data_IF_039627916560
#
_entry.id   IF_039627916560
#
_cell.length_a   1.000
_cell.length_b   1.000
_cell.length_c   1.000
_cell.angle_alpha   90.00
_cell.angle_beta   90.00
_cell.angle_gamma   90.00
#
_symmetry.space_group_name_H-M   'P 1'
#
loop_
_entity.id
_entity.type
_entity.pdbx_description
1 polymer ?
#
# COMPACT_ATOMS: atom_id res chain seq x y z
N UNK A 1 1.80 39.80 -72.36
CA UNK A 1 2.95 38.53 -71.36
C UNK A 1 1.83 37.18 -71.66
N UNK A 2 2.15 36.39 -72.02
CA UNK A 2 1.63 35.02 -72.02
C UNK A 2 1.81 34.22 -70.55
N UNK A 3 1.18 33.43 -70.07
CA UNK A 3 0.45 32.26 -69.91
C UNK A 3 -0.95 31.67 -69.50
N UNK A 4 -1.68 30.96 -69.68
CA UNK A 4 -2.79 29.97 -68.93
C UNK A 4 -1.95 29.04 -68.81
N UNK A 5 -2.28 28.09 -67.75
CA UNK A 5 -2.44 26.50 -67.27
C UNK A 5 -3.15 25.98 -66.04
N UNK A 6 -4.69 25.85 -65.76
CA UNK A 6 -5.20 24.59 -65.98
C UNK A 6 -4.71 23.32 -65.24
N UNK A 7 -5.86 22.41 -64.46
CA UNK A 7 -5.75 21.41 -64.36
C UNK A 7 -4.87 20.47 -63.24
N UNK A 8 -4.63 20.01 -61.95
CA UNK A 8 -5.73 18.64 -62.07
C UNK A 8 -5.33 17.59 -62.09
N UNK A 9 -5.29 17.27 -60.64
CA UNK A 9 -5.70 15.49 -60.65
C UNK A 9 -4.16 14.71 -59.99
N UNK A 10 -4.09 13.68 -58.82
CA UNK A 10 -3.78 12.62 -58.70
C UNK A 10 -2.13 11.95 -58.64
N UNK A 11 -1.51 11.72 -58.14
CA UNK A 11 -1.13 10.39 -57.64
C UNK A 11 -1.36 9.85 -56.54
N UNK A 12 -1.57 8.53 -55.99
CA UNK A 12 -1.30 7.68 -55.09
C UNK A 12 0.09 7.12 -54.72
N UNK A 13 0.61 7.60 -53.55
CA UNK A 13 1.89 6.92 -53.35
C UNK A 13 1.68 5.86 -51.72
N UNK A 14 1.29 4.56 -51.74
CA UNK A 14 1.50 3.88 -50.45
C UNK A 14 2.96 3.88 -50.59
N UNK A 15 3.55 3.76 -49.42
CA UNK A 15 4.72 3.20 -48.80
C UNK A 15 4.61 3.13 -47.29
N UNK A 16 4.26 1.90 -47.24
CA UNK A 16 4.93 0.60 -45.72
C UNK A 16 5.93 1.71 -44.86
N UNK A 17 5.03 0.56 -43.63
CA UNK A 17 6.31 0.63 -42.56
C UNK A 17 6.93 1.60 -41.55
N UNK A 18 6.28 1.99 -39.96
CA UNK A 18 7.33 1.74 -39.07
C UNK A 18 5.93 1.54 -37.71
N UNK A 19 6.30 0.25 -37.52
CA UNK A 19 5.34 0.16 -36.17
C UNK A 19 6.74 0.42 -34.81
N UNK A 20 6.14 1.41 -34.54
CA UNK A 20 6.79 2.47 -33.14
C UNK A 20 5.91 1.85 -31.98
N UNK A 21 7.32 0.31 -31.40
CA UNK A 21 7.26 -0.49 -30.41
C UNK A 21 7.39 1.00 -29.35
N UNK A 22 6.92 1.21 -28.52
CA UNK A 22 6.89 1.57 -27.44
C UNK A 22 7.73 1.16 -26.23
N UNK A 23 8.95 0.81 -26.42
CA UNK A 23 9.36 0.30 -25.19
C UNK A 23 9.43 0.49 -23.87
N UNK A 24 8.26 -0.10 -23.77
CA UNK A 24 7.93 -0.65 -21.97
C UNK A 24 9.32 -1.01 -21.64
N UNK A 25 10.64 -0.23 -20.35
CA UNK A 25 11.67 -0.53 -19.93
C UNK A 25 10.82 -1.30 -19.02
N UNK A 26 11.26 -2.57 -18.87
CA UNK A 26 11.23 -3.47 -18.29
C UNK A 26 12.41 -2.95 -16.51
N UNK A 27 11.59 -2.40 -15.64
CA UNK A 27 11.85 -2.84 -14.12
C UNK A 27 11.02 -3.32 -13.70
N UNK A 28 11.87 -5.05 -13.61
CA UNK A 28 10.76 -5.79 -12.74
C UNK A 28 12.11 -5.84 -11.75
N UNK A 29 11.90 -5.19 -10.57
CA UNK A 29 12.06 -5.52 -9.41
C UNK A 29 11.66 -6.28 -8.42
N UNK A 30 12.76 -7.49 -8.04
CA UNK A 30 13.06 -8.68 -8.31
C UNK A 30 11.18 -9.82 -8.31
N UNK A 31 11.97 -10.55 -9.06
CA UNK A 31 11.34 -11.90 -8.98
C UNK A 31 12.54 -12.89 -8.89
N UNK A 32 12.43 -14.00 -8.37
CA UNK A 32 12.69 -15.23 -8.04
C UNK A 32 11.80 -16.19 -8.44
N UNK A 33 12.27 -16.96 -9.65
CA UNK A 33 10.95 -18.02 -9.96
C UNK A 33 12.29 -19.50 -9.27
N UNK A 34 11.17 -20.42 -8.58
CA UNK A 34 11.15 -21.38 -8.13
C UNK A 34 10.66 -21.20 -6.64
N UNK A 35 9.45 -22.27 -6.09
CA UNK A 35 9.48 -23.37 -4.75
C UNK A 35 8.56 -24.43 -5.71
N UNK A 36 9.18 -25.11 -5.51
CA UNK A 36 8.75 -26.58 -5.68
C UNK A 36 7.54 -26.94 -4.92
N UNK A 37 6.88 -27.71 -5.71
CA UNK A 37 5.84 -28.65 -5.61
C UNK A 37 5.92 -29.44 -3.97
N UNK A 38 4.10 -29.26 -3.04
CA UNK A 38 3.68 -30.87 -2.72
C UNK A 38 4.42 -30.99 -1.20
N UNK A 39 3.45 -30.38 -0.04
CA UNK A 39 3.51 -31.74 1.23
C UNK A 39 1.86 -31.92 1.13
N UNK A 40 2.08 -33.46 1.30
CA UNK A 40 0.77 -33.83 1.54
C UNK A 40 0.51 -34.84 3.00
N UNK A 41 0.37 -34.78 4.02
CA UNK A 41 0.04 -35.60 5.09
C UNK A 41 -0.88 -35.99 4.69
N UNK A 42 -0.78 -37.59 5.07
CA UNK A 42 -1.80 -38.78 4.74
C UNK A 42 -2.41 -39.36 6.28
N UNK A 43 -3.47 -39.93 6.20
CA UNK A 43 -4.05 -41.19 7.00
C UNK A 43 -4.49 -41.12 8.21
N UNK A 44 -5.94 -40.63 8.24
CA UNK A 44 -7.04 -41.75 9.36
C UNK A 44 -7.19 -41.61 10.56
N UNK A 45 -8.74 -41.92 10.24
CA UNK A 45 -9.59 -42.68 11.62
C UNK A 45 -10.49 -41.84 12.47
N UNK A 46 -11.86 -41.81 12.05
CA UNK A 46 -12.83 -41.72 13.06
C UNK A 46 -12.89 -42.77 13.91
N UNK A 47 -13.00 -42.34 15.46
CA UNK A 47 -14.32 -43.41 16.23
C UNK A 47 -14.80 -42.24 17.16
N UNK A 48 -15.92 -42.88 17.50
CA UNK A 48 -16.52 -41.63 18.45
C UNK A 48 -16.12 -42.62 19.89
N UNK A 49 -16.40 -41.79 20.93
CA UNK A 49 -17.36 -42.28 22.27
C UNK A 49 -17.25 -41.06 22.99
N UNK A 50 -18.74 -40.83 23.94
CA UNK A 50 -19.56 -40.08 24.58
C UNK A 50 -19.00 -39.57 25.98
N UNK A 51 -19.45 -38.81 26.48
CA UNK A 51 -20.06 -38.41 27.43
C UNK A 51 -20.19 -36.95 28.38
N UNK A 52 -21.33 -36.45 28.58
CA UNK A 52 -21.90 -35.37 29.41
C UNK A 52 -21.37 -34.19 29.50
N UNK A 53 -21.62 -33.06 29.97
CA UNK A 53 -20.76 -31.64 30.30
C UNK A 53 -21.50 -31.25 31.63
N UNK A 54 -19.51 -30.87 31.96
CA UNK A 54 -19.80 -30.48 33.78
C UNK A 54 -19.81 -28.58 33.59
N UNK A 55 -20.41 -28.09 33.94
CA UNK A 55 -20.54 -26.54 33.75
C UNK A 55 -19.09 -26.32 34.31
N UNK A 56 -17.84 -25.68 33.99
CA UNK A 56 -17.00 -24.91 33.87
C UNK A 56 -17.11 -23.56 34.06
N UNK A 57 -16.74 -22.46 35.27
CA UNK A 57 -17.32 -21.02 35.03
C UNK A 57 -15.90 -20.69 33.91
N UNK A 58 -15.88 -20.39 32.68
CA UNK A 58 -14.78 -19.71 32.17
C UNK A 58 -14.41 -18.46 32.39
N UNK A 59 -12.79 -18.98 33.17
CA UNK A 59 -12.43 -17.45 33.51
C UNK A 59 -11.76 -17.10 32.24
N UNK A 60 -12.02 -15.84 31.52
CA UNK A 60 -11.40 -15.02 30.78
C UNK A 60 -9.62 -15.40 31.17
N UNK A 61 -8.83 -15.57 30.11
CA UNK A 61 -7.25 -15.52 30.33
C UNK A 61 -6.47 -14.13 31.01
N UNK A 62 -5.85 -14.03 31.82
CA UNK A 62 -5.01 -12.73 32.32
C UNK A 62 -4.93 -11.69 30.77
N UNK A 63 -4.86 -12.61 29.92
CA UNK A 63 -4.10 -11.86 28.47
C UNK A 63 -5.05 -11.55 27.29
N UNK A 64 -6.64 -12.04 27.79
CA UNK A 64 -7.77 -11.20 27.15
C UNK A 64 -8.29 -10.03 27.87
N UNK A 65 -7.92 -9.75 29.57
CA UNK A 65 -8.31 -8.57 30.16
C UNK A 65 -7.14 -7.11 30.15
N UNK A 66 -6.08 -7.87 29.73
CA UNK A 66 -4.86 -6.92 29.59
C UNK A 66 -4.99 -6.54 27.85
N UNK A 67 -5.52 -7.16 26.58
CA UNK A 67 -5.52 -6.50 25.67
C UNK A 67 -6.80 -5.81 25.52
N UNK A 68 -8.10 -6.08 26.38
CA UNK A 68 -9.43 -5.30 26.34
C UNK A 68 -8.71 -3.80 26.88
N UNK A 69 -8.48 -4.10 28.29
CA UNK A 69 -7.98 -2.90 28.83
C UNK A 69 -6.98 -1.54 27.96
N UNK A 70 -6.32 -2.22 27.24
CA UNK A 70 -5.20 -0.86 26.67
C UNK A 70 -6.00 -1.13 25.57
N UNK A 71 -7.07 -1.62 25.03
CA UNK A 71 -8.03 -0.89 23.91
C UNK A 71 -8.78 -0.11 24.38
N UNK A 72 -9.45 -0.09 25.49
CA UNK A 72 -9.95 1.08 26.11
C UNK A 72 -9.39 2.17 26.87
N UNK A 73 -8.00 1.97 27.27
CA UNK A 73 -7.28 3.10 27.54
C UNK A 73 -6.03 3.86 26.25
N UNK A 74 -6.36 3.43 25.49
CA UNK A 74 -5.81 4.08 24.11
C UNK A 74 -6.14 5.17 23.84
N UNK A 75 -5.23 6.41 24.24
CA UNK A 75 -5.75 7.58 24.52
C UNK A 75 -6.45 8.46 22.59
N UNK A 76 -4.88 7.62 21.99
CA UNK A 76 -5.58 7.59 21.01
C UNK A 76 -7.00 7.24 20.25
N UNK A 77 -7.15 5.79 20.31
CA UNK A 77 -8.94 5.84 20.17
C UNK A 77 -9.84 6.02 20.57
N UNK A 78 -9.54 7.22 21.50
CA UNK A 78 -10.45 7.87 22.49
C UNK A 78 -10.33 9.13 21.35
N UNK A 79 -9.32 10.01 21.64
CA UNK A 79 -9.10 11.13 20.46
C UNK A 79 -10.02 11.37 19.38
N UNK A 80 -9.42 10.05 19.00
CA UNK A 80 -10.00 9.45 17.12
C UNK A 80 -11.38 9.62 17.20
N UNK A 81 -12.39 9.14 18.41
CA UNK A 81 -13.51 9.42 18.12
C UNK A 81 -13.93 10.51 18.92
N UNK A 82 -12.93 11.37 19.63
CA UNK A 82 -13.48 13.35 19.46
C UNK A 82 -13.33 13.77 18.28
N UNK A 83 -12.29 14.09 18.30
CA UNK A 83 -11.72 14.60 16.76
C UNK A 83 -11.96 13.86 15.50
N UNK A 84 -12.89 13.16 15.60
CA UNK A 84 -13.74 12.64 14.25
C UNK A 84 -13.04 12.04 13.33
N UNK A 85 -11.78 11.48 13.68
CA UNK A 85 -10.95 10.39 12.89
C UNK A 85 -11.53 8.80 13.10
N UNK A 86 -11.25 8.12 11.64
CA UNK A 86 -11.71 6.91 11.26
C UNK A 86 -10.95 6.35 12.39
N UNK A 87 -9.80 6.29 12.74
CA UNK A 87 -8.75 5.41 13.71
C UNK A 87 -7.36 6.37 13.76
N UNK A 88 -6.99 5.48 15.23
CA UNK A 88 -6.17 5.79 15.65
C UNK A 88 -4.69 6.08 14.84
N UNK A 89 -4.78 5.75 13.76
CA UNK A 89 -3.43 5.10 12.95
C UNK A 89 -3.48 6.50 12.06
N UNK A 90 -4.35 6.98 11.98
CA UNK A 90 -4.66 8.79 11.84
C UNK A 90 -3.43 10.01 12.18
N UNK A 91 -3.37 9.60 13.89
CA UNK A 91 -2.36 10.18 14.62
C UNK A 91 -0.78 9.59 13.70
N UNK A 92 -0.62 8.46 13.49
CA UNK A 92 0.58 8.07 12.74
C UNK A 92 1.05 8.90 11.82
N UNK A 93 0.02 9.27 10.69
CA UNK A 93 0.01 9.83 9.54
C UNK A 93 0.38 11.34 9.67
N UNK A 94 -0.57 12.17 10.64
CA UNK A 94 -0.56 13.40 11.01
C UNK A 94 0.66 13.83 11.86
N UNK A 95 1.36 12.86 12.62
CA UNK A 95 2.33 13.32 12.81
C UNK A 95 3.86 13.31 11.59
N UNK A 96 3.96 11.62 11.14
CA UNK A 96 4.47 12.01 9.83
C UNK A 96 4.46 13.20 8.89
N UNK A 97 3.49 13.66 8.93
CA UNK A 97 2.77 14.37 7.95
C UNK A 97 3.45 15.92 8.65
N UNK A 98 3.56 16.02 10.21
CA UNK A 98 4.04 17.55 10.64
C UNK A 98 5.72 17.39 10.53
N UNK A 99 6.05 16.22 10.69
CA UNK A 99 7.57 16.16 10.47
C UNK A 99 8.15 16.45 9.61
N UNK A 100 7.70 15.81 8.40
CA UNK A 100 8.44 15.86 6.90
C UNK A 100 7.37 16.77 5.82
N UNK A 101 6.62 16.72 6.33
CA UNK A 101 5.62 18.15 4.91
C UNK A 101 5.64 16.63 3.72
N UNK A 102 4.59 16.05 3.95
CA UNK A 102 4.41 15.05 3.40
C UNK A 102 3.31 15.05 2.16
N UNK A 103 2.01 15.78 2.65
CA UNK A 103 1.01 16.44 1.95
C UNK A 103 0.67 17.91 1.82
N UNK A 104 0.78 18.08 0.58
CA UNK A 104 0.40 19.48 0.57
C UNK A 104 -0.62 19.09 -0.90
N UNK A 105 -1.14 20.33 -0.45
CA UNK A 105 -3.12 20.88 -1.61
C UNK A 105 -2.27 20.52 -3.07
N UNK A 106 -3.64 19.38 -3.83
CA UNK A 106 -3.18 19.49 -4.96
C UNK A 106 -2.44 18.28 -5.66
N UNK A 107 -2.07 17.35 -4.61
CA UNK A 107 -1.42 16.23 -4.89
C UNK A 107 -2.43 14.65 -5.66
N UNK A 108 -2.16 14.03 -5.95
CA UNK A 108 -2.32 12.97 -6.18
C UNK A 108 -1.39 11.67 -5.34
N UNK A 109 -2.57 11.21 -4.28
CA UNK A 109 -2.18 9.99 -3.75
C UNK A 109 -2.44 8.48 -3.70
N UNK A 110 -1.62 7.64 -3.49
CA UNK A 110 -1.88 6.25 -3.21
C UNK A 110 -1.82 5.97 -1.72
N UNK A 111 -3.00 5.59 -1.20
CA UNK A 111 -2.74 4.62 0.25
C UNK A 111 -3.24 3.44 0.16
N UNK A 112 -1.95 2.01 0.29
CA UNK A 112 -2.78 0.68 0.42
C UNK A 112 -2.73 0.65 1.69
N UNK A 113 -3.25 -0.61 2.16
CA UNK A 113 -3.62 -0.63 3.74
C UNK A 113 -4.75 0.24 4.22
N UNK A 114 -5.96 0.77 3.23
CA UNK A 114 -6.41 1.85 3.75
C UNK A 114 -7.33 1.77 4.99
N UNK A 115 -8.18 0.76 5.03
CA UNK A 115 -8.93 0.71 6.13
C UNK A 115 -8.99 0.04 7.19
N UNK A 116 -9.46 1.28 7.95
CA UNK A 116 -10.92 1.97 8.07
C UNK A 116 -10.97 3.33 7.75
N UNK A 117 -10.16 3.62 6.78
CA UNK A 117 -9.71 5.48 6.24
C UNK A 117 -9.05 5.80 7.16
N UNK A 118 -8.19 5.55 8.12
CA UNK A 118 -7.68 6.60 8.92
C UNK A 118 -6.42 7.70 7.88
N UNK A 119 -5.96 6.83 7.13
CA UNK A 119 -4.65 7.64 6.55
C UNK A 119 -5.49 8.36 4.83
N UNK A 120 -6.37 7.65 4.55
CA UNK A 120 -7.02 8.23 3.31
C UNK A 120 -7.94 9.54 3.74
N UNK A 121 -8.14 9.46 5.17
CA UNK A 121 -9.09 10.72 5.50
C UNK A 121 -8.04 11.65 5.76
N UNK A 122 -6.85 11.78 6.54
CA UNK A 122 -6.38 12.73 6.69
C UNK A 122 -5.28 13.46 5.28
N UNK A 123 -4.83 12.17 4.32
CA UNK A 123 -4.74 12.69 2.86
C UNK A 123 -5.60 13.09 2.58
N UNK A 124 -6.89 12.88 2.04
CA UNK A 124 -8.49 14.14 1.71
C UNK A 124 -8.52 15.30 2.01
N UNK A 125 -7.92 15.65 3.43
CA UNK A 125 -8.05 16.85 4.47
C UNK A 125 -7.27 17.66 3.71
N UNK A 126 -5.90 17.10 3.59
CA UNK A 126 -4.26 17.74 3.25
C UNK A 126 -4.75 17.93 1.96
N UNK A 127 -4.46 17.51 1.26
CA UNK A 127 -4.75 17.74 -0.47
C UNK A 127 -5.88 18.50 -1.20
N UNK A 128 -6.70 18.36 -0.32
CA UNK A 128 -8.11 19.38 -0.54
C UNK A 128 -8.68 18.91 -1.66
N UNK A 129 -9.55 19.76 -2.47
CA UNK A 129 -10.38 19.62 -3.58
C UNK A 129 -9.72 19.64 -4.92
N UNK A 130 -9.37 20.06 -5.13
CA UNK A 130 -7.75 19.64 -5.89
C UNK A 130 -6.97 18.67 -5.92
N UNK A 131 -6.62 17.57 -5.26
CA UNK A 131 -6.10 16.44 -5.04
C UNK A 131 -6.89 15.49 -5.41
N UNK A 132 -6.00 14.48 -4.97
CA UNK A 132 -6.75 13.13 -5.31
C UNK A 132 -6.03 12.29 -4.54
N UNK A 133 -6.56 11.56 -4.29
CA UNK A 133 -6.90 9.98 -2.79
C UNK A 133 -7.34 8.80 -3.54
N UNK A 134 -6.25 7.86 -4.26
CA UNK A 134 -6.52 5.97 -4.71
C UNK A 134 -6.33 5.68 -3.07
N UNK A 135 -7.68 4.58 -2.73
CA UNK A 135 -6.96 3.78 -2.11
C UNK A 135 -7.37 2.23 -2.31
N UNK A 136 -6.70 1.63 -1.43
CA UNK A 136 -6.91 0.24 -1.51
C UNK A 136 -6.54 -0.34 -0.30
N UNK A 137 -7.54 -1.53 0.16
CA UNK A 137 -7.68 -2.34 1.18
C UNK A 137 -8.72 -3.79 1.01
N UNK A 138 -8.61 -5.10 1.26
CA UNK A 138 -8.81 -6.18 1.14
C UNK A 138 -9.97 -5.90 1.97
N UNK A 139 -10.07 -4.64 3.13
CA UNK A 139 -11.55 -4.84 3.61
C UNK A 139 -12.37 -3.69 3.39
N UNK A 140 -13.31 -3.69 3.77
CA UNK A 140 -14.35 -2.37 2.99
C UNK A 140 -14.04 -1.54 4.23
N UNK A 141 -14.16 -0.12 3.72
CA UNK A 141 -14.69 1.18 4.38
C UNK A 141 -15.73 1.77 3.92
N UNK A 142 -16.18 2.82 4.71
CA UNK A 142 -17.12 3.52 4.30
C UNK A 142 -16.71 4.48 3.66
N UNK A 143 -17.31 5.11 2.48
CA UNK A 143 -16.94 6.17 1.75
C UNK A 143 -16.81 7.15 2.29
N UNK A 144 -15.31 7.72 1.59
CA UNK A 144 -15.24 9.27 2.02
C UNK A 144 -15.16 10.30 0.71
N UNK A 145 -15.54 11.55 1.39
CA UNK A 145 -15.07 12.70 -0.01
C UNK A 145 -13.60 12.41 -0.16
N UNK A 146 -13.74 12.64 -1.47
CA UNK A 146 -12.57 12.84 -2.08
C UNK A 146 -11.21 11.37 -1.92
N UNK A 147 -12.08 10.77 -1.68
CA UNK A 147 -11.29 9.45 -1.88
C UNK A 147 -11.94 8.26 -3.32
N UNK A 148 -11.51 8.20 -3.73
CA UNK A 148 -11.60 6.57 -4.98
C UNK A 148 -10.97 5.58 -4.27
N UNK A 149 -12.00 4.73 -3.55
CA UNK A 149 -11.67 2.88 -2.47
C UNK A 149 -11.83 2.20 -3.69
N UNK A 150 -10.96 1.06 -4.24
CA UNK A 150 -10.75 0.20 -4.57
C UNK A 150 -10.59 -1.54 -3.87
N UNK A 151 -11.53 -1.72 -3.14
CA UNK A 151 -11.46 -2.95 -2.47
C UNK A 151 -11.14 -4.11 -3.10
N UNK A 152 -10.06 -4.89 -2.45
CA UNK A 152 -9.33 -6.22 -3.24
C UNK A 152 -8.06 -6.67 -2.13
N UNK A 153 -7.77 -7.62 -2.65
CA UNK A 153 -6.55 -8.17 -2.00
C UNK A 153 -5.39 -7.10 -3.17
N UNK A 154 -4.41 -6.87 -2.45
CA UNK A 154 -3.35 -6.00 -3.33
C UNK A 154 -2.35 -6.65 -3.77
N UNK A 155 -2.42 -8.42 -3.58
CA UNK A 155 -1.69 -9.68 -3.94
C UNK A 155 -1.98 -10.03 -5.56
N UNK A 156 -3.17 -9.39 -5.59
CA UNK A 156 -3.81 -9.79 -7.01
C UNK A 156 -4.17 -8.79 -8.21
N UNK A 157 -3.50 -8.79 -9.07
CA UNK A 157 -2.91 -8.12 -10.41
C UNK A 157 -4.29 -7.07 -10.43
N UNK A 158 -5.54 -7.81 -10.48
CA UNK A 158 -6.51 -7.05 -10.94
C UNK A 158 -6.45 -5.99 -10.34
N UNK A 159 -6.30 -5.98 -9.18
CA UNK A 159 -6.56 -4.73 -7.79
C UNK A 159 -5.18 -3.91 -8.64
N UNK A 160 -4.02 -3.97 -8.78
CA UNK A 160 -3.23 -3.38 -9.78
C UNK A 160 -3.53 -2.34 -10.55
N UNK A 161 -4.15 -3.68 -11.36
CA UNK A 161 -4.59 -2.89 -12.35
C UNK A 161 -5.90 -1.85 -12.07
N UNK A 162 -7.07 -2.39 -11.81
CA UNK A 162 -7.59 -1.15 -11.12
C UNK A 162 -7.01 0.13 -10.26
N UNK A 163 -6.04 0.13 -9.34
CA UNK A 163 -5.74 1.23 -9.44
C UNK A 163 -5.25 1.67 -10.12
N UNK A 164 -4.29 1.48 -11.09
CA UNK A 164 -3.67 2.14 -12.47
C UNK A 164 -4.88 2.84 -13.65
N UNK A 165 -6.23 1.85 -13.58
CA UNK A 165 -6.68 2.25 -14.18
C UNK A 165 -7.96 3.27 -14.17
N UNK A 166 -7.60 4.14 -12.04
CA UNK A 166 -8.29 4.99 -11.90
C UNK A 166 -7.38 6.19 -11.50
N UNK A 167 -5.79 5.64 -11.63
CA UNK A 167 -5.16 6.75 -11.72
C UNK A 167 -5.03 7.28 -13.03
N UNK A 168 -4.96 6.86 -14.22
CA UNK A 168 -5.14 7.45 -15.54
C UNK A 168 -3.74 7.83 -15.77
N UNK A 169 -3.51 8.52 -16.39
CA UNK A 169 -2.26 9.73 -17.02
C UNK A 169 -1.59 10.40 -15.86
N UNK A 170 -2.24 10.84 -14.70
CA UNK A 170 -2.04 10.95 -13.62
C UNK A 170 -0.90 10.82 -13.21
N UNK A 171 0.28 11.62 -12.73
CA UNK A 171 1.66 11.53 -12.17
C UNK A 171 1.17 11.37 -10.73
N UNK A 172 1.68 10.59 -9.85
CA UNK A 172 1.91 10.39 -8.55
C UNK A 172 2.62 10.91 -7.85
N UNK A 173 2.48 11.59 -6.51
CA UNK A 173 3.32 12.81 -5.98
C UNK A 173 3.76 11.51 -4.41
N UNK A 174 2.96 11.05 -4.05
CA UNK A 174 3.09 10.00 -3.10
C UNK A 174 2.38 8.60 -2.75
N UNK A 175 3.15 7.78 -2.55
CA UNK A 175 2.78 6.13 -2.69
C UNK A 175 2.75 5.93 -0.94
N UNK A 176 1.73 5.63 -0.20
CA UNK A 176 2.07 5.50 1.28
C UNK A 176 1.19 3.60 1.28
N UNK A 177 1.92 2.93 2.59
CA UNK A 177 1.27 1.88 2.44
C UNK A 177 1.68 1.69 4.34
N UNK A 178 0.28 1.32 4.83
CA UNK A 178 0.29 0.90 5.89
C UNK A 178 -0.04 -0.96 5.97
N UNK A 179 -0.37 -1.60 4.55
CA UNK A 179 -0.27 -2.31 4.69
C UNK A 179 -0.01 -3.75 5.84
N UNK A 180 -0.10 -4.52 6.89
CA UNK A 180 0.68 -5.61 7.80
C UNK A 180 -0.38 -6.78 6.77
N UNK A 181 0.32 -8.21 6.99
CA UNK A 181 -0.47 -9.67 6.74
C UNK A 181 -1.22 -9.34 8.14
N UNK A 182 -2.04 -10.64 7.91
CA UNK A 182 -2.87 -11.04 9.39
C UNK A 182 -1.75 -11.89 9.91
N UNK A 183 -1.21 -11.48 11.08
CA UNK A 183 -0.67 -11.43 12.18
C UNK A 183 -1.13 -13.27 12.85
N UNK A 184 0.24 -13.80 12.57
CA UNK A 184 -0.24 -15.57 13.26
C UNK A 184 0.66 -15.09 14.83
N UNK A 185 1.65 -14.48 14.95
CA UNK A 185 2.39 -13.91 15.95
C UNK A 185 3.71 -15.24 16.02
N UNK A 186 3.54 -15.75 15.05
CA UNK A 186 5.36 -16.45 14.61
C UNK A 186 5.94 -15.77 13.27
N UNK A 187 7.07 -15.62 13.59
CA UNK A 187 7.92 -14.45 13.10
C UNK A 187 8.22 -14.85 11.73
N UNK A 188 8.53 -16.09 11.98
CA UNK A 188 8.84 -16.96 10.79
C UNK A 188 8.16 -17.58 9.61
N UNK A 189 6.81 -17.07 9.88
CA UNK A 189 5.46 -16.78 9.23
C UNK A 189 4.92 -15.32 8.46
N UNK A 190 4.80 -14.58 9.92
CA UNK A 190 4.82 -13.28 9.58
C UNK A 190 5.97 -12.49 8.62
N UNK A 191 7.01 -12.42 8.60
CA UNK A 191 8.25 -11.70 8.69
C UNK A 191 8.54 -11.44 6.90
N UNK A 192 8.31 -12.78 6.35
CA UNK A 192 8.10 -12.81 4.90
C UNK A 192 6.77 -12.68 4.17
N UNK A 193 5.71 -12.46 5.00
CA UNK A 193 4.07 -12.04 4.18
C UNK A 193 4.41 -10.73 4.31
N UNK A 194 4.70 -9.98 5.28
CA UNK A 194 4.83 -8.41 5.58
C UNK A 194 5.99 -7.91 4.98
N UNK A 195 7.33 -8.52 4.07
CA UNK A 195 8.25 -8.40 3.50
C UNK A 195 8.01 -8.12 1.95
N UNK A 196 6.77 -9.16 1.61
CA UNK A 196 6.08 -9.43 0.32
C UNK A 196 5.49 -8.10 0.00
N UNK A 197 4.20 -8.01 0.83
CA UNK A 197 3.35 -6.35 0.82
C UNK A 197 4.07 -5.04 0.62
N UNK A 198 4.81 -5.16 1.30
CA UNK A 198 6.09 -3.92 1.34
C UNK A 198 7.16 -3.71 -0.18
N UNK A 199 7.51 -4.52 -0.54
CA UNK A 199 7.86 -5.33 -1.86
C UNK A 199 7.18 -4.66 -3.17
N UNK A 200 5.85 -5.11 -3.19
CA UNK A 200 4.45 -4.97 -3.96
C UNK A 200 4.26 -3.74 -3.95
N UNK A 201 4.73 -2.79 -2.73
CA UNK A 201 4.18 -1.16 -3.01
C UNK A 201 5.08 -0.37 -3.06
N UNK A 202 6.72 -0.93 -3.30
CA UNK A 202 7.32 -0.48 -4.02
C UNK A 202 7.61 -0.62 -5.12
N UNK A 203 7.27 -1.97 -6.36
CA UNK A 203 6.95 -1.97 -7.16
C UNK A 203 6.00 -0.74 -7.74
N UNK A 204 4.54 -1.01 -7.13
CA UNK A 204 3.70 0.16 -7.53
C UNK A 204 3.99 1.46 -7.58
N UNK A 205 5.28 1.89 -6.55
CA UNK A 205 5.50 3.31 -6.37
C UNK A 205 6.76 3.27 -7.68
N UNK A 206 6.98 2.38 -8.00
CA UNK A 206 8.23 2.63 -9.26
C UNK A 206 7.65 2.73 -10.17
N UNK A 207 6.51 1.97 -10.70
CA UNK A 207 5.55 2.01 -12.35
C UNK A 207 4.76 3.31 -12.13
N UNK A 208 4.42 4.23 -10.84
CA UNK A 208 3.71 5.24 -10.67
C UNK A 208 3.71 6.81 -10.08
N UNK A 209 5.09 7.09 -9.50
CA UNK A 209 5.42 8.10 -9.03
C UNK A 209 6.38 8.88 -9.89
N UNK A 210 6.28 9.91 -9.64
CA UNK A 210 6.74 11.11 -10.77
C UNK A 210 8.50 11.00 -10.43
N UNK A 211 9.07 11.51 -11.18
CA UNK A 211 10.46 12.20 -10.84
C UNK A 211 10.87 12.70 -9.64
N UNK A 212 11.05 13.00 -8.39
CA UNK A 212 11.07 13.67 -7.34
C UNK A 212 10.03 13.07 -6.31
N UNK A 213 9.30 12.62 -6.46
CA UNK A 213 8.26 11.60 -5.97
C UNK A 213 8.35 11.15 -4.21
N UNK A 214 7.68 10.90 -3.61
CA UNK A 214 7.58 10.40 -1.82
C UNK A 214 7.35 8.82 -2.17
N UNK A 215 7.60 7.61 -1.37
CA UNK A 215 6.98 6.98 -0.67
C UNK A 215 7.45 6.91 0.89
N UNK A 216 6.38 6.64 1.15
CA UNK A 216 6.35 5.85 2.66
C UNK A 216 5.64 4.48 3.10
N UNK A 217 6.79 3.67 4.08
CA UNK A 217 6.05 2.35 3.96
C UNK A 217 5.98 2.15 5.26
N UNK A 218 5.20 1.48 6.09
CA UNK A 218 5.17 0.24 7.12
C UNK A 218 5.90 -0.92 7.27
N UNK A 219 6.94 -0.79 7.73
CA UNK A 219 8.17 -2.28 7.54
C UNK A 219 8.31 -2.97 9.70
N UNK A 220 8.72 -3.92 9.36
CA UNK A 220 8.87 -4.88 10.22
C UNK A 220 10.17 -4.97 10.66
N UNK A 221 11.28 -4.85 11.44
CA UNK A 221 12.39 -4.97 11.27
C UNK A 221 12.80 -6.59 10.96
N UNK A 222 14.14 -7.44 10.53
CA UNK A 222 13.69 -8.38 10.62
C UNK A 222 14.21 -8.97 9.48
N UNK A 223 14.46 -10.06 8.79
CA UNK A 223 14.81 -10.43 7.51
C UNK A 223 14.73 -9.91 6.38
N UNK A 224 14.87 -9.75 5.81
CA UNK A 224 14.93 -8.87 4.25
C UNK A 224 14.91 -7.52 4.50
N UNK A 225 14.79 -6.85 5.65
CA UNK A 225 14.56 -5.11 6.02
C UNK A 225 15.45 -4.60 5.19
N UNK A 226 17.02 -5.09 5.28
CA UNK A 226 18.61 -4.43 4.77
C UNK A 226 18.65 -4.38 3.49
N UNK A 227 17.96 -5.42 2.84
CA UNK A 227 18.07 -5.75 1.55
C UNK A 227 17.07 -5.08 1.33
N UNK A 228 15.81 -4.41 1.43
CA UNK A 228 15.03 -3.77 0.94
C UNK A 228 15.04 -2.14 1.39
N UNK A 229 15.79 -1.77 2.47
CA UNK A 229 16.44 -0.33 2.40
C UNK A 229 17.21 -0.28 1.62
N UNK A 230 18.14 -1.33 1.14
CA UNK A 230 18.95 -1.18 0.23
C UNK A 230 18.48 -0.76 -1.54
N UNK A 231 17.45 -1.06 -1.77
CA UNK A 231 16.62 -0.78 -2.58
C UNK A 231 16.00 -0.03 -2.68
N UNK A 232 15.36 0.58 -1.64
CA UNK A 232 15.09 2.10 -1.44
C UNK A 232 16.23 2.64 -1.79
N UNK A 233 17.46 2.80 -1.25
CA UNK A 233 18.77 3.69 -1.03
C UNK A 233 19.01 3.94 -3.15
N UNK A 234 18.86 3.08 -4.08
CA UNK A 234 18.89 2.90 -5.10
C UNK A 234 17.80 3.71 -5.78
N UNK A 235 16.67 3.16 -5.53
CA UNK A 235 15.46 3.71 -6.15
C UNK A 235 15.51 5.67 -5.65
N UNK A 236 15.80 6.00 -4.30
CA UNK A 236 15.56 7.39 -3.81
C UNK A 236 16.95 8.23 -3.43
N UNK A 237 16.47 9.24 -3.67
CA UNK A 237 17.55 10.47 -3.18
C UNK A 237 18.04 10.18 -1.74
N UNK A 238 16.61 10.30 -0.89
CA UNK A 238 16.81 9.90 0.73
C UNK A 238 15.89 8.90 1.25
N UNK A 239 16.50 8.43 2.43
CA UNK A 239 15.96 7.46 2.82
C UNK A 239 15.78 7.62 4.43
N UNK A 240 14.86 7.39 5.04
CA UNK A 240 15.04 7.99 6.73
C UNK A 240 13.61 6.91 6.98
N UNK A 241 14.18 6.58 8.52
CA UNK A 241 13.22 5.93 9.16
C UNK A 241 12.47 7.19 10.38
N UNK A 242 11.36 6.27 10.43
CA UNK A 242 10.48 7.39 11.34
C UNK A 242 9.96 5.87 11.97
N UNK A 243 9.54 6.30 13.76
CA UNK A 243 8.63 5.75 14.45
C UNK A 243 8.00 6.71 14.96
N UNK A 244 6.64 6.99 14.56
CA UNK A 244 5.68 7.54 15.33
C UNK A 244 5.50 7.54 16.55
N UNK A 245 4.98 8.57 17.69
CA UNK A 245 4.44 8.14 18.85
C UNK A 245 3.35 7.53 18.89
N UNK A 246 2.47 7.58 18.03
CA UNK A 246 0.87 6.59 18.28
C UNK A 246 1.38 5.43 17.67
N UNK A 247 2.54 4.57 17.44
CA UNK A 247 2.70 3.64 17.55
C UNK A 247 2.99 2.98 18.99
N UNK A 248 2.36 1.33 18.70
CA UNK A 248 3.01 1.03 20.02
C UNK A 248 4.20 0.62 20.48
N UNK A 249 4.61 1.09 21.36
CA UNK A 249 6.13 0.96 21.85
C UNK A 249 6.73 -0.44 21.96
N UNK A 250 5.72 -1.47 22.39
CA UNK A 250 6.19 -2.81 22.05
C UNK A 250 6.59 -3.42 20.31
N UNK A 251 5.52 -2.50 19.30
CA UNK A 251 5.54 -2.89 17.84
C UNK A 251 6.67 -3.10 17.51
N UNK A 252 7.32 -4.01 16.51
CA UNK A 252 8.54 -3.75 15.97
C UNK A 252 8.42 -2.92 14.67
N UNK A 253 7.08 -2.24 13.76
CA UNK A 253 7.54 -1.03 13.16
C UNK A 253 7.81 -0.60 13.29
N UNK A 254 8.45 0.20 11.71
CA UNK A 254 8.58 1.54 11.39
C UNK A 254 8.19 1.92 10.60
N UNK A 255 8.66 3.47 10.08
CA UNK A 255 8.00 3.81 8.60
C UNK A 255 9.42 4.39 7.83
N UNK A 256 9.66 3.45 7.11
CA UNK A 256 10.47 3.95 5.76
C UNK A 256 10.30 5.00 5.43
N UNK A 257 10.45 6.30 4.97
CA UNK A 257 10.51 7.62 4.02
C UNK A 257 11.49 7.55 3.42
N UNK A 258 11.13 7.31 2.23
CA UNK A 258 11.83 7.70 1.01
C UNK A 258 11.38 8.53 -0.35
N UNK A 259 12.25 9.30 -0.26
CA UNK A 259 12.30 10.88 -0.72
C UNK A 259 13.31 11.16 -2.09
N UNK A 260 12.55 11.91 -3.26
CA UNK A 260 13.01 11.85 -4.16
C UNK A 260 13.16 10.49 -5.72
N UNK A 261 12.28 9.88 -5.50
CA UNK A 261 11.92 9.12 -6.67
C UNK A 261 13.20 9.48 -8.11
N UNK A 262 14.14 8.61 -8.19
CA UNK A 262 14.91 9.15 -9.43
C UNK A 262 14.55 8.55 -10.58
N UNK A 263 13.60 7.88 -10.76
CA UNK A 263 12.70 7.66 -12.19
C UNK A 263 13.73 6.01 -13.16
#
# INVERSE_FOLDING_TARGET
MVRANRHAENVFGESAVSAGHSSALQYRFFAPRQVLSRYVPGDAVARSRTSSPASGKHSASKTSKGWLKEHFDDQYVQRSKLEGYRSRASYKLLELDEKDRLLVPGMTVIDLGAAPGGWSQVAAEKVGPEGVVIASDILEMDALAGVDFIQGDFTEEEILEAILATLGERPVDLVMSDMSPNMSGMAAIDQPQAMYLVELALDLAGQTLRPGGTFLAKVFQGEGFDEYLKALRGAFTRVVTRKPGASRARSREVYLLAQGFRG
#
